data_IF_456570589869
#
_entry.id   IF_456570589869
#
_cell.length_a   1.000
_cell.length_b   1.000
_cell.length_c   1.000
_cell.angle_alpha   90.00
_cell.angle_beta   90.00
_cell.angle_gamma   90.00
#
_symmetry.space_group_name_H-M   'P 1'
#
loop_
_entity.id
_entity.type
_entity.pdbx_description
1 polymer ?
#
# COMPACT_ATOMS: atom_id res chain seq x y z
N UNK A 1 21.79 10.89 21.06
CA UNK A 1 22.05 11.38 19.30
C UNK A 1 20.93 10.70 18.67
N UNK A 2 21.00 9.42 18.90
CA UNK A 2 20.11 8.29 17.18
C UNK A 2 18.60 8.68 17.66
N UNK A 3 17.61 9.53 18.56
CA UNK A 3 16.88 9.71 18.90
C UNK A 3 16.63 11.18 17.98
N UNK A 4 17.66 11.92 17.25
CA UNK A 4 17.26 13.03 16.64
C UNK A 4 17.00 12.69 14.85
N UNK A 5 17.59 11.37 14.63
CA UNK A 5 17.58 11.16 13.21
C UNK A 5 16.08 9.98 12.91
N UNK A 6 15.60 9.49 13.98
CA UNK A 6 14.10 9.33 13.45
C UNK A 6 13.13 9.87 13.37
N UNK A 7 13.00 11.38 14.44
CA UNK A 7 12.34 11.91 13.95
C UNK A 7 11.88 13.11 12.59
N UNK A 8 13.15 13.01 11.99
CA UNK A 8 13.37 13.73 10.69
C UNK A 8 11.81 12.54 9.44
N UNK A 9 12.03 11.13 9.87
CA UNK A 9 11.18 10.49 8.85
C UNK A 9 10.18 10.26 9.10
N UNK A 10 9.28 10.58 10.34
CA UNK A 10 7.99 10.27 10.48
C UNK A 10 7.07 11.69 10.44
N UNK A 11 6.02 11.58 10.23
CA UNK A 11 4.89 12.45 10.66
C UNK A 11 4.46 13.02 11.77
N UNK A 12 3.88 14.10 11.85
CA UNK A 12 4.07 15.12 13.43
C UNK A 12 3.12 13.94 14.71
N UNK A 13 2.10 13.22 13.98
CA UNK A 13 1.15 12.28 14.89
C UNK A 13 2.11 10.98 14.97
N UNK A 14 2.72 10.26 13.82
CA UNK A 14 3.88 9.53 14.06
C UNK A 14 4.47 9.36 15.58
N UNK A 15 5.54 10.98 15.28
CA UNK A 15 6.09 11.50 16.52
C UNK A 15 5.50 11.60 17.83
N UNK A 16 4.10 11.69 18.13
CA UNK A 16 3.57 12.06 19.08
C UNK A 16 3.20 10.30 19.95
N UNK A 17 2.93 9.47 18.61
CA UNK A 17 3.18 7.87 18.89
C UNK A 17 4.30 7.68 19.54
N UNK A 18 5.14 7.72 18.90
CA UNK A 18 6.85 7.69 19.47
C UNK A 18 6.30 8.14 20.42
N UNK A 19 6.81 9.19 20.68
CA UNK A 19 6.79 10.08 22.40
C UNK A 19 6.07 9.30 23.53
N UNK A 20 5.23 9.05 22.89
CA UNK A 20 3.74 8.32 24.64
C UNK A 20 4.52 7.34 24.37
N UNK A 21 5.45 5.94 23.24
CA UNK A 21 5.78 5.24 23.61
C UNK A 21 6.63 5.32 24.49
N UNK A 22 7.84 6.29 24.19
CA UNK A 22 9.11 6.84 24.88
C UNK A 22 8.91 6.85 26.27
N UNK A 23 7.63 7.58 26.89
CA UNK A 23 7.36 7.93 27.90
C UNK A 23 6.84 6.84 28.80
N UNK A 24 5.70 6.06 28.08
CA UNK A 24 5.45 5.22 29.18
C UNK A 24 6.01 3.78 28.96
N UNK A 25 7.69 3.60 28.42
CA UNK A 25 8.39 2.85 28.29
C UNK A 25 9.54 3.47 29.12
N UNK A 26 9.43 3.67 30.29
CA UNK A 26 11.05 3.97 31.39
C UNK A 26 11.07 2.68 31.69
N UNK A 27 12.07 1.80 31.61
CA UNK A 27 13.23 0.52 32.20
C UNK A 27 12.84 -0.61 31.32
N UNK A 28 13.62 -0.94 30.76
CA UNK A 28 14.32 -1.84 30.89
C UNK A 28 15.25 -1.89 29.15
N UNK A 29 16.34 -2.24 29.72
CA UNK A 29 17.68 -2.30 29.01
C UNK A 29 17.55 -3.08 27.55
N UNK A 30 16.94 -3.92 26.98
CA UNK A 30 16.63 -4.20 25.42
C UNK A 30 16.24 -3.55 24.20
N UNK A 31 17.28 -2.83 23.88
CA UNK A 31 17.02 -1.95 22.31
C UNK A 31 16.48 -2.56 21.41
N UNK A 32 16.68 -4.06 21.36
CA UNK A 32 16.14 -5.17 20.12
C UNK A 32 14.44 -5.43 20.40
N UNK A 33 14.23 -5.45 21.53
CA UNK A 33 12.47 -5.30 21.50
C UNK A 33 11.88 -4.09 21.34
N UNK A 34 12.40 -3.46 21.90
CA UNK A 34 12.00 -2.24 21.66
C UNK A 34 11.78 -1.51 20.20
N UNK A 35 12.54 -1.82 19.54
CA UNK A 35 12.59 -1.82 17.86
C UNK A 35 11.42 -2.16 17.26
N UNK A 36 11.46 -3.90 17.41
CA UNK A 36 10.47 -4.74 16.70
C UNK A 36 8.75 -4.00 17.04
N UNK A 37 8.66 -3.77 18.74
CA UNK A 37 7.33 -3.06 18.90
C UNK A 37 7.19 -1.61 18.44
N UNK A 38 8.61 -1.18 18.28
CA UNK A 38 8.11 0.13 16.80
C UNK A 38 8.09 0.09 15.58
N UNK A 39 8.44 -1.47 15.24
CA UNK A 39 7.98 -1.32 13.73
C UNK A 39 6.61 -1.92 13.81
N UNK A 40 6.25 -2.78 14.33
CA UNK A 40 5.19 -3.32 14.71
C UNK A 40 4.52 -1.70 14.71
N UNK A 41 3.94 -1.28 15.37
CA UNK A 41 3.29 0.08 15.97
C UNK A 41 3.35 0.68 14.94
N UNK A 42 4.66 0.90 14.12
CA UNK A 42 4.71 1.73 12.59
C UNK A 42 3.93 1.34 11.41
N UNK A 43 3.78 0.15 11.27
CA UNK A 43 2.98 -0.90 10.31
C UNK A 43 1.40 -0.73 10.76
N UNK A 44 1.05 -0.86 12.07
CA UNK A 44 0.07 -0.79 12.78
C UNK A 44 -0.34 0.92 12.06
N UNK A 45 0.06 1.45 12.48
CA UNK A 45 -0.13 2.68 12.01
C UNK A 45 -0.66 3.41 10.49
N UNK A 46 0.39 2.36 9.36
CA UNK A 46 0.33 2.54 8.03
C UNK A 46 -0.54 1.73 7.91
N UNK A 47 -0.88 0.63 8.19
CA UNK A 47 -2.28 0.15 7.85
C UNK A 47 -3.63 0.88 7.84
N UNK A 48 -3.77 2.15 9.06
CA UNK A 48 -5.08 2.52 9.54
C UNK A 48 -5.63 3.09 7.98
N UNK A 49 -6.93 3.13 7.61
CA UNK A 49 -7.93 3.47 6.65
C UNK A 49 -7.81 5.04 6.90
N UNK A 50 -7.59 5.87 5.70
CA UNK A 50 -7.49 7.30 5.82
C UNK A 50 -8.49 7.37 4.85
N UNK A 51 -9.72 8.35 6.20
CA UNK A 51 -10.72 8.38 5.84
C UNK A 51 -11.27 10.00 5.13
N UNK A 52 -12.08 10.28 4.07
CA UNK A 52 -12.44 11.60 3.33
C UNK A 52 -11.18 12.43 3.20
N UNK A 53 -9.94 11.88 2.38
CA UNK A 53 -9.08 12.04 1.72
C UNK A 53 -9.20 13.68 1.47
N UNK A 54 -9.93 13.64 0.76
CA UNK A 54 -9.82 16.00 0.52
C UNK A 54 -10.63 16.47 1.66
N UNK A 55 -11.29 16.23 2.47
CA UNK A 55 -12.51 16.57 3.27
C UNK A 55 -13.54 17.39 2.41
N UNK A 56 -13.82 16.52 1.65
CA UNK A 56 -15.15 17.74 1.11
C UNK A 56 -16.38 16.53 1.55
N UNK A 57 -17.28 16.88 1.36
CA UNK A 57 -19.12 16.40 1.05
C UNK A 57 -19.36 16.07 -0.07
N UNK A 58 -19.53 14.62 -0.74
CA UNK A 58 -20.27 13.68 -1.38
C UNK A 58 -21.14 12.49 -0.71
N UNK A 59 -22.34 12.12 -1.53
CA UNK A 59 -23.07 11.54 -1.13
C UNK A 59 -22.56 9.63 -1.84
N UNK A 60 -21.50 9.72 -3.12
CA UNK A 60 -21.26 8.98 -3.51
C UNK A 60 -19.89 8.67 -3.22
N UNK A 61 -19.54 7.40 -2.40
CA UNK A 61 -18.64 6.70 -1.94
C UNK A 61 -17.78 5.90 -2.46
N UNK A 62 -16.17 6.30 -2.83
CA UNK A 62 -14.78 5.26 -3.46
C UNK A 62 -14.54 4.75 -1.95
N UNK A 63 -13.81 3.44 -1.99
CA UNK A 63 -12.93 2.81 -1.51
C UNK A 63 -12.11 2.29 -2.49
N UNK A 64 -10.71 3.08 -2.22
CA UNK A 64 -9.36 2.68 -2.81
C UNK A 64 -8.45 1.99 -1.73
N UNK A 65 -8.19 0.50 -2.62
CA UNK A 65 -7.60 -0.45 -2.16
C UNK A 65 -6.13 -0.29 -2.81
N UNK A 66 -5.33 0.58 -1.66
CA UNK A 66 -3.79 0.43 -2.52
C UNK A 66 -2.90 0.70 -0.97
N UNK A 67 -2.13 1.15 -1.76
CA UNK A 67 -0.32 1.49 -0.71
C UNK A 67 -0.75 3.05 -0.18
N UNK A 68 -1.21 2.67 1.58
CA UNK A 68 -1.71 3.89 1.82
C UNK A 68 -0.52 5.34 2.30
N UNK A 69 0.84 4.80 1.75
CA UNK A 69 1.92 5.42 2.56
C UNK A 69 1.75 7.14 1.13
N UNK A 70 1.85 7.11 0.12
CA UNK A 70 1.72 8.36 -0.30
C UNK A 70 0.70 9.12 -0.43
N UNK A 71 -0.24 9.32 0.68
CA UNK A 71 -1.84 9.94 0.68
C UNK A 71 -1.07 10.51 2.66
N UNK A 72 -0.05 9.71 3.46
CA UNK A 72 0.32 10.24 4.48
C UNK A 72 1.43 10.93 3.88
N UNK A 73 2.41 11.12 3.45
CA UNK A 73 4.02 11.10 3.35
C UNK A 73 3.84 11.59 1.89
N UNK A 74 4.48 13.16 1.28
CA UNK A 74 4.74 13.30 0.51
C UNK A 74 6.43 12.23 0.15
N UNK A 75 6.43 11.60 -1.13
CA UNK A 75 7.43 10.80 -1.35
C UNK A 75 7.64 10.74 -3.10
N UNK A 76 8.56 11.69 -3.37
CA UNK A 76 8.71 11.85 -5.16
C UNK A 76 9.61 10.87 -6.03
N UNK A 77 10.24 9.95 -5.03
CA UNK A 77 11.05 8.96 -5.31
C UNK A 77 10.58 7.66 -5.97
N UNK A 78 9.20 7.52 -5.90
CA UNK A 78 8.61 5.99 -6.56
C UNK A 78 7.18 6.87 -7.43
N UNK A 79 7.17 6.12 -8.39
CA UNK A 79 5.98 6.43 -9.13
C UNK A 79 4.65 6.08 -8.57
N UNK A 80 4.89 5.29 -8.02
CA UNK A 80 3.41 4.78 -6.64
C UNK A 80 2.91 5.99 -5.94
N UNK A 81 3.71 7.20 -6.37
CA UNK A 81 3.59 8.12 -5.48
C UNK A 81 2.16 9.10 -6.72
N UNK A 82 3.30 9.61 -7.45
CA UNK A 82 2.20 10.03 -8.08
C UNK A 82 1.28 9.17 -9.21
N UNK A 83 0.83 7.61 -9.05
CA UNK A 83 -0.19 7.00 -9.57
C UNK A 83 -1.10 7.26 -8.72
N UNK A 84 -0.90 6.67 -7.13
CA UNK A 84 -2.13 6.82 -6.02
C UNK A 84 -2.47 8.06 -5.96
N UNK A 85 -1.84 9.70 -6.05
CA UNK A 85 -2.23 10.75 -5.80
C UNK A 85 -3.23 10.91 -7.49
N UNK A 86 -3.02 10.58 -8.44
CA UNK A 86 -3.71 10.70 -9.77
C UNK A 86 -4.66 9.92 -9.58
N UNK A 87 -4.95 8.89 -9.03
CA UNK A 87 -6.10 7.82 -9.29
C UNK A 87 -6.98 8.32 -8.22
N UNK A 88 -6.58 8.59 -6.97
CA UNK A 88 -7.37 9.07 -5.98
C UNK A 88 -8.29 10.55 -6.31
N UNK A 89 -7.42 11.80 -7.45
CA UNK A 89 -7.54 12.88 -7.71
C UNK A 89 -8.67 12.82 -8.44
N UNK A 90 -8.25 11.55 -9.74
CA UNK A 90 -9.44 11.38 -10.81
C UNK A 90 -11.09 10.77 -10.26
N UNK A 91 -10.66 10.20 -8.93
CA UNK A 91 -12.20 9.84 -7.88
C UNK A 91 -13.16 11.02 -7.77
N UNK A 92 -12.21 12.01 -6.71
CA UNK A 92 -12.54 13.39 -6.23
C UNK A 92 -13.20 14.06 -7.49
N UNK A 93 -12.76 14.52 -8.66
CA UNK A 93 -13.19 14.64 -9.67
C UNK A 93 -14.28 14.72 -10.48
N UNK A 94 -14.56 13.16 -10.14
CA UNK A 94 -16.10 12.61 -10.08
C UNK A 94 -17.02 12.77 -9.41
N UNK A 95 -16.35 13.64 -8.07
CA UNK A 95 -17.51 13.81 -7.11
C UNK A 95 -18.14 12.55 -6.46
N UNK A 96 -16.63 11.52 -5.73
CA UNK A 96 -16.62 11.07 -4.51
C UNK A 96 -15.85 11.47 -3.99
N UNK A 97 -16.66 11.14 -2.62
CA UNK A 97 -16.01 10.94 -0.92
C UNK A 97 -14.61 9.78 -1.18
N UNK A 98 -13.80 9.84 -1.28
CA UNK A 98 -12.14 9.42 -1.36
C UNK A 98 -12.29 8.63 0.10
N UNK A 99 -12.19 7.28 0.36
CA UNK A 99 -11.30 6.69 1.69
C UNK A 99 -10.47 5.71 0.58
N UNK A 100 -9.34 5.31 1.99
CA UNK A 100 -8.05 5.09 1.10
C UNK A 100 -8.00 3.74 2.15
N UNK A 101 -7.63 3.15 1.90
CA UNK A 101 -7.43 1.22 2.65
C UNK A 101 -5.95 1.15 1.75
N UNK A 102 -5.03 0.47 2.76
CA UNK A 102 -3.89 -0.45 2.52
C UNK A 102 -4.71 -1.75 1.84
N UNK A 103 -3.75 -2.11 1.04
CA UNK A 103 -4.20 -3.59 -0.23
C UNK A 103 -4.36 -4.82 0.45
N UNK A 104 -3.14 -4.90 1.44
CA UNK A 104 -3.00 -6.18 2.56
C UNK A 104 -4.34 -6.10 3.52
N UNK A 105 -5.06 -5.13 3.59
CA UNK A 105 -6.54 -5.17 4.61
C UNK A 105 -7.52 -6.76 4.49
N UNK A 106 -7.68 -6.86 5.33
CA UNK A 106 -8.45 -8.41 4.94
C UNK A 106 -9.72 -8.36 5.50
N UNK A 107 -10.26 -7.01 5.70
CA UNK A 107 -11.72 -6.99 6.22
C UNK A 107 -11.97 -5.41 6.64
N UNK A 108 -13.16 -4.75 6.57
CA UNK A 108 -13.84 -3.34 6.72
C UNK A 108 -15.37 -3.53 7.53
N UNK A 109 -15.39 -3.03 8.78
CA UNK A 109 -16.51 -3.26 8.74
C UNK A 109 -18.24 -2.55 7.77
N UNK A 110 -17.65 -1.38 7.13
CA UNK A 110 -18.49 -0.99 5.99
C UNK A 110 -18.76 -0.90 5.43
N UNK A 111 -17.84 -2.20 4.51
CA UNK A 111 -17.87 -2.23 3.41
C UNK A 111 -19.07 -1.89 2.27
N UNK A 112 -20.50 -2.16 2.86
CA UNK A 112 -21.55 -1.64 2.02
C UNK A 112 -21.91 -0.32 1.68
N UNK A 113 -21.17 0.27 2.58
CA UNK A 113 -20.99 2.19 2.55
C UNK A 113 -20.48 2.98 1.47
N UNK A 114 -20.10 1.98 0.25
CA UNK A 114 -18.61 2.52 -0.96
C UNK A 114 -19.84 2.18 -2.12
N UNK A 115 -19.80 2.57 -2.86
CA UNK A 115 -20.24 2.67 -4.69
C UNK A 115 -19.38 2.09 -5.21
N UNK A 116 -18.40 2.57 -5.09
CA UNK A 116 -17.22 2.10 -5.85
C UNK A 116 -15.73 0.90 -5.19
N UNK A 117 -15.35 0.21 -5.56
CA UNK A 117 -14.32 -0.57 -4.97
C UNK A 117 -13.48 -0.44 -5.73
N UNK A 118 -11.84 0.68 -6.04
CA UNK A 118 -11.08 0.78 -6.91
C UNK A 118 -9.67 0.30 -6.41
N UNK A 119 -8.86 -0.61 -7.44
CA UNK A 119 -7.28 -0.92 -6.71
C UNK A 119 -7.39 -2.84 -6.50
N UNK A 120 -6.33 -3.40 -5.64
CA UNK A 120 -6.30 -4.78 -5.66
C UNK A 120 -5.66 -5.06 -4.61
N UNK A 121 -5.79 -6.39 -4.25
CA UNK A 121 -5.71 -7.10 -2.89
C UNK A 121 -6.88 -7.68 -2.20
N UNK A 122 -6.49 -8.22 -0.73
CA UNK A 122 -7.03 -9.04 0.00
C UNK A 122 -8.47 -8.63 0.09
N UNK A 123 -8.92 -7.47 0.45
CA UNK A 123 -9.63 -6.71 0.88
C UNK A 123 -10.80 -6.87 -0.45
N UNK A 124 -10.75 -7.35 -2.00
CA UNK A 124 -11.54 -7.42 -3.23
C UNK A 124 -12.16 -8.85 -2.72
N UNK A 125 -10.89 -9.79 -2.32
CA UNK A 125 -11.78 -11.23 -2.01
C UNK A 125 -12.95 -11.02 -0.30
N UNK A 126 -12.82 -10.07 0.25
CA UNK A 126 -13.21 -10.30 1.51
C UNK A 126 -14.86 -9.55 0.95
N UNK A 127 -14.12 -8.35 -0.36
CA UNK A 127 -15.67 -7.65 -0.53
C UNK A 127 -16.89 -8.94 -1.81
N UNK A 128 -15.80 -9.69 -2.60
CA UNK A 128 -17.02 -10.67 -3.37
C UNK A 128 -17.51 -11.64 -2.37
N UNK A 129 -16.90 -11.83 -1.39
CA UNK A 129 -17.09 -13.69 -0.41
C UNK A 129 -18.06 -12.98 0.57
N UNK A 130 -18.25 -11.77 1.36
CA UNK A 130 -19.20 -11.61 2.45
C UNK A 130 -20.17 -9.88 1.81
N UNK A 131 -19.93 -8.84 0.78
CA UNK A 131 -20.69 -7.82 0.50
C UNK A 131 -21.94 -8.64 -0.24
N UNK A 132 -22.94 -7.55 0.75
CA UNK A 132 -24.43 -7.74 0.85
C UNK A 132 -25.00 -6.72 -1.21
N UNK A 133 -24.05 -5.65 -0.81
CA UNK A 133 -24.04 -5.10 -1.85
C UNK A 133 -23.66 -4.67 -2.90
N UNK A 134 -23.99 -4.80 -4.16
CA UNK A 134 -23.15 -4.57 -5.42
C UNK A 134 -22.77 -3.40 -5.41
N UNK A 135 -21.32 -3.36 -5.67
CA UNK A 135 -20.42 -2.23 -6.03
C UNK A 135 -19.89 -1.93 -7.17
N UNK A 136 -19.63 -0.74 -8.13
CA UNK A 136 -18.90 -1.09 -9.23
C UNK A 136 -17.10 -1.50 -9.07
N UNK A 137 -17.05 -2.56 -9.68
CA UNK A 137 -15.48 -2.88 -8.65
C UNK A 137 -14.62 -2.83 -10.27
N UNK A 138 -13.60 -1.89 -10.02
CA UNK A 138 -12.60 -1.29 -11.13
C UNK A 138 -11.15 -2.00 -10.16
N UNK A 139 -10.89 -3.28 -11.04
CA UNK A 139 -9.41 -3.52 -10.88
C UNK A 139 -8.12 -2.82 -10.95
N UNK A 140 -7.17 -2.30 -10.57
CA UNK A 140 -6.09 -1.56 -11.04
C UNK A 140 -4.63 -2.27 -10.70
N UNK A 141 -3.93 -2.73 -11.77
CA UNK A 141 -3.24 -3.87 -11.70
C UNK A 141 -1.44 -2.52 -11.73
N UNK A 142 -1.00 -2.58 -10.64
CA UNK A 142 0.41 -1.97 -11.19
C UNK A 142 1.78 -2.38 -12.60
N UNK A 143 1.04 -3.39 -12.51
CA UNK A 143 2.23 -3.88 -13.30
C UNK A 143 1.86 -5.28 -14.00
N UNK A 144 2.53 -6.26 -14.71
CA UNK A 144 2.24 -7.32 -15.62
C UNK A 144 1.78 -8.45 -14.88
N UNK A 145 0.53 -9.05 -14.54
CA UNK A 145 -0.08 -9.96 -14.10
C UNK A 145 1.62 -11.29 -13.95
N UNK A 146 1.19 -11.67 -12.82
CA UNK A 146 2.54 -12.70 -12.35
C UNK A 146 2.69 -13.85 -13.65
N UNK A 147 1.65 -14.88 -13.81
CA UNK A 147 1.88 -15.79 -14.98
C UNK A 147 2.52 -15.14 -16.28
N UNK A 148 1.93 -14.09 -16.29
CA UNK A 148 2.73 -13.52 -17.90
C UNK A 148 4.37 -12.88 -17.36
N UNK A 149 4.41 -12.45 -16.97
CA UNK A 149 5.95 -11.88 -16.08
C UNK A 149 6.77 -13.17 -15.95
N UNK A 150 6.39 -14.30 -15.27
CA UNK A 150 6.85 -15.65 -15.12
C UNK A 150 7.42 -16.24 -16.06
N UNK A 151 6.10 -16.37 -17.21
CA UNK A 151 6.75 -17.16 -18.34
C UNK A 151 7.10 -16.17 -19.70
N UNK A 152 7.74 -15.13 -19.45
CA UNK A 152 8.31 -14.41 -20.59
C UNK A 152 9.33 -14.17 -19.36
N UNK A 153 9.89 -14.11 -18.10
CA UNK A 153 10.95 -14.35 -17.44
C UNK A 153 11.56 -15.59 -18.09
N UNK A 154 10.95 -17.03 -17.70
CA UNK A 154 11.49 -18.55 -17.75
C UNK A 154 12.17 -18.26 -19.55
N UNK A 155 11.22 -17.45 -20.73
CA UNK A 155 11.30 -17.59 -22.17
C UNK A 155 12.83 -16.81 -22.47
N UNK A 156 12.87 -15.74 -21.40
CA UNK A 156 14.20 -14.92 -21.95
C UNK A 156 15.52 -15.90 -21.06
N UNK A 157 15.10 -16.34 -19.67
CA UNK A 157 16.19 -17.33 -19.22
C UNK A 157 16.59 -18.72 -20.91
N UNK A 158 15.34 -19.12 -21.31
CA UNK A 158 15.94 -20.41 -22.15
C UNK A 158 16.60 -19.40 -23.44
N UNK A 159 16.08 -18.39 -23.80
CA UNK A 159 17.12 -17.88 -24.77
C UNK A 159 18.52 -17.30 -24.49
N UNK A 160 18.74 -17.11 -23.39
CA UNK A 160 20.01 -16.99 -23.06
C UNK A 160 20.94 -18.25 -22.68
N UNK A 161 20.04 -19.25 -22.38
CA UNK A 161 20.94 -20.49 -22.06
C UNK A 161 21.25 -21.06 -23.78
N UNK A 162 20.49 -20.94 -24.21
CA UNK A 162 20.34 -21.43 -25.83
C UNK A 162 21.56 -20.33 -26.49
N UNK A 163 21.35 -19.11 -26.44
CA UNK A 163 22.85 -18.51 -27.11
C UNK A 163 23.86 -18.75 -26.64
N UNK A 164 24.32 -18.92 -25.18
CA UNK A 164 25.51 -19.33 -24.66
C UNK A 164 26.18 -20.46 -24.80
N UNK A 165 25.11 -21.61 -25.15
CA UNK A 165 25.48 -22.54 -25.49
C UNK A 165 25.72 -22.93 -27.35
N UNK A 166 25.47 -22.39 -27.73
CA UNK A 166 25.98 -22.19 -29.28
C UNK A 166 26.70 -21.34 -29.27
N UNK A 167 27.63 -20.76 -28.34
CA UNK A 167 28.57 -19.90 -28.57
C UNK A 167 29.85 -20.98 -28.04
N UNK A 168 29.63 -21.88 -26.75
CA UNK A 168 30.07 -22.45 -26.41
C UNK A 168 30.82 -23.72 -27.76
N UNK A 169 29.74 -24.30 -28.62
CA UNK A 169 29.98 -24.66 -29.91
C UNK A 169 30.60 -23.99 -30.96
N UNK A 170 30.81 -23.06 -30.73
CA UNK A 170 31.40 -22.05 -31.78
C UNK A 170 32.96 -21.44 -32.06
N UNK A 171 33.56 -22.27 -30.30
CA UNK A 171 35.09 -22.34 -30.38
C UNK A 171 35.62 -23.75 -30.33
N UNK A 172 35.87 -23.96 -31.75
CA UNK A 172 36.71 -24.95 -32.04
C UNK A 172 37.28 -24.25 -33.65
#
# INVERSE_FOLDING_TARGET
MITMLLFSIFDLDMRKIIKTVFTLGIIKNDKIFFREKLVYLVNLWRKRPIKNYYNKNYDKKVLISYITQPFRKQSFSHTNYFEAKALAKAMDDLGYLVDIIEYTTTSISNMNNYDVILGFGDIFKFYFENSTKEMKTIYYGTGMHVCHQNTATLQRLKDVYHKKRNLDNRVC
#
